data_IF_043517524702
#
_entry.id   IF_043517524702
#
_cell.length_a   1.000
_cell.length_b   1.000
_cell.length_c   1.000
_cell.angle_alpha   90.00
_cell.angle_beta   90.00
_cell.angle_gamma   90.00
#
_symmetry.space_group_name_H-M   'P 1'
#
loop_
_entity.id
_entity.type
_entity.pdbx_description
1 polymer ?
#
# COMPACT_ATOMS: atom_id res chain seq x y z
N UNK A 1 0.57 -21.74 -15.22
CA UNK A 1 0.45 -20.22 -15.43
C UNK A 1 1.92 -19.59 -14.84
N UNK A 2 2.91 -19.87 -15.46
CA UNK A 2 4.26 -18.84 -15.54
C UNK A 2 4.58 -18.04 -14.29
N UNK A 3 4.14 -18.94 -13.29
CA UNK A 3 5.31 -18.31 -11.70
C UNK A 3 6.86 -18.45 -11.85
N UNK A 4 7.31 -19.36 -12.74
CA UNK A 4 8.92 -19.09 -12.74
C UNK A 4 9.34 -18.43 -13.55
N UNK A 5 8.29 -18.07 -14.66
CA UNK A 5 9.00 -16.78 -15.74
C UNK A 5 8.91 -15.38 -14.98
N UNK A 6 8.13 -15.48 -14.47
CA UNK A 6 7.71 -13.95 -13.26
C UNK A 6 9.31 -13.89 -12.44
N UNK A 7 9.25 -15.16 -11.83
CA UNK A 7 11.04 -15.11 -10.91
C UNK A 7 11.94 -14.98 -11.65
N UNK A 8 12.28 -15.49 -12.94
CA UNK A 8 13.42 -14.49 -14.08
C UNK A 8 13.39 -13.45 -14.11
N UNK A 9 12.06 -12.91 -14.63
CA UNK A 9 11.76 -11.47 -14.22
C UNK A 9 11.68 -10.30 -13.20
N UNK A 10 11.71 -11.02 -12.10
CA UNK A 10 12.12 -10.22 -10.92
C UNK A 10 13.52 -10.31 -10.44
N UNK A 11 14.03 -11.63 -10.58
CA UNK A 11 15.53 -11.54 -10.74
C UNK A 11 16.84 -10.83 -11.68
N UNK A 12 16.07 -10.69 -12.75
CA UNK A 12 16.48 -10.48 -13.58
C UNK A 12 17.41 -11.23 -15.11
N UNK A 13 17.78 -11.29 -16.25
CA UNK A 13 18.65 -12.26 -16.84
C UNK A 13 19.13 -11.53 -17.73
N UNK A 14 20.36 -12.44 -18.02
CA UNK A 14 21.15 -11.81 -18.82
C UNK A 14 20.92 -12.39 -20.60
N UNK A 15 20.65 -12.01 -22.11
CA UNK A 15 20.65 -12.77 -23.13
C UNK A 15 22.06 -12.13 -23.63
N UNK A 16 22.75 -13.80 -23.73
CA UNK A 16 24.22 -14.20 -24.01
C UNK A 16 23.83 -14.69 -25.62
N UNK A 17 25.28 -14.38 -26.47
CA UNK A 17 25.07 -15.36 -27.56
C UNK A 17 26.79 -15.33 -27.35
N UNK A 18 26.83 -16.88 -27.95
CA UNK A 18 27.53 -17.76 -27.80
C UNK A 18 28.04 -17.84 -28.83
N UNK A 19 29.51 -18.13 -29.86
CA UNK A 19 30.13 -18.37 -30.73
C UNK A 19 31.39 -19.52 -30.06
N UNK A 20 31.12 -20.32 -30.92
CA UNK A 20 32.79 -21.03 -31.20
C UNK A 20 32.39 -22.88 -31.39
N UNK A 21 33.29 -23.71 -31.76
CA UNK A 21 33.24 -25.18 -32.05
C UNK A 21 32.54 -26.04 -31.07
N UNK A 22 33.36 -25.47 -29.48
CA UNK A 22 32.47 -26.57 -28.28
C UNK A 22 31.02 -25.96 -27.54
N UNK A 23 30.27 -25.37 -28.59
CA UNK A 23 29.14 -25.21 -27.89
C UNK A 23 28.11 -26.43 -27.40
N UNK A 24 28.02 -27.62 -27.75
CA UNK A 24 27.49 -28.87 -27.02
C UNK A 24 27.96 -29.04 -25.74
N UNK A 25 29.76 -29.48 -25.17
CA UNK A 25 30.40 -29.42 -24.83
C UNK A 25 30.10 -28.10 -23.26
N UNK A 26 30.02 -26.73 -23.80
CA UNK A 26 29.45 -26.16 -23.00
C UNK A 26 28.60 -26.46 -22.14
N UNK A 27 27.24 -26.60 -23.41
CA UNK A 27 26.00 -26.78 -22.70
C UNK A 27 25.88 -28.02 -21.82
N UNK A 28 26.32 -28.92 -22.03
CA UNK A 28 26.81 -29.85 -20.92
C UNK A 28 27.01 -29.63 -19.59
N UNK A 29 28.34 -28.86 -19.63
CA UNK A 29 28.82 -28.22 -18.23
C UNK A 29 28.53 -27.22 -17.55
N UNK A 30 27.55 -26.38 -18.10
CA UNK A 30 26.28 -25.44 -17.23
C UNK A 30 25.26 -26.61 -16.89
N UNK A 31 24.96 -27.16 -17.48
CA UNK A 31 23.85 -28.44 -16.93
C UNK A 31 24.48 -29.26 -15.43
N UNK A 32 25.76 -29.40 -15.32
CA UNK A 32 26.69 -30.04 -14.78
C UNK A 32 26.65 -29.30 -12.77
N UNK A 33 27.06 -27.84 -13.56
CA UNK A 33 27.45 -26.73 -13.25
C UNK A 33 26.32 -26.49 -12.07
N UNK A 34 24.73 -26.55 -12.41
CA UNK A 34 23.62 -26.43 -12.02
C UNK A 34 23.19 -24.57 -12.46
N UNK A 35 24.06 -24.27 -13.33
CA UNK A 35 23.87 -23.10 -14.23
C UNK A 35 22.70 -23.11 -14.80
N UNK A 36 21.51 -22.60 -14.62
CA UNK A 36 19.86 -22.61 -15.27
C UNK A 36 20.32 -21.52 -16.56
N UNK A 37 20.08 -22.42 -17.62
CA UNK A 37 20.37 -21.50 -18.95
C UNK A 37 18.73 -21.96 -19.63
N UNK A 38 17.84 -20.77 -20.02
CA UNK A 38 16.86 -21.20 -20.97
C UNK A 38 16.53 -20.76 -21.85
N UNK A 39 15.60 -20.78 -22.78
CA UNK A 39 14.94 -20.23 -24.30
C UNK A 39 16.33 -20.63 -24.78
N UNK A 40 17.11 -21.02 -25.19
CA UNK A 40 18.08 -21.85 -25.79
C UNK A 40 17.75 -21.54 -27.51
N UNK A 41 18.47 -20.95 -28.07
CA UNK A 41 18.00 -20.84 -30.17
C UNK A 41 19.29 -20.86 -30.62
N UNK A 42 19.03 -21.56 -32.13
CA UNK A 42 20.19 -21.29 -32.39
C UNK A 42 20.01 -20.39 -33.36
N UNK A 43 20.97 -19.59 -34.18
CA UNK A 43 21.22 -18.29 -34.97
C UNK A 43 21.28 -18.86 -36.27
N UNK A 44 20.93 -18.04 -37.35
CA UNK A 44 21.42 -18.65 -38.84
C UNK A 44 22.53 -18.88 -39.11
N UNK A 45 23.74 -17.99 -38.41
CA UNK A 45 24.39 -17.25 -38.51
C UNK A 45 25.39 -18.97 -37.44
N UNK A 46 24.59 -19.95 -37.14
CA UNK A 46 25.45 -21.11 -36.50
C UNK A 46 25.91 -20.77 -34.74
N UNK A 47 25.21 -19.17 -34.16
CA UNK A 47 25.65 -19.14 -33.00
C UNK A 47 24.46 -19.36 -32.47
N UNK A 48 24.71 -19.65 -30.75
CA UNK A 48 24.34 -20.08 -29.70
C UNK A 48 23.36 -18.56 -29.09
N UNK A 49 22.27 -18.68 -28.88
CA UNK A 49 21.84 -17.53 -28.21
C UNK A 49 21.04 -17.96 -26.99
N UNK A 50 21.27 -17.87 -25.72
CA UNK A 50 20.94 -18.42 -24.36
C UNK A 50 20.50 -17.24 -23.28
N UNK A 51 19.59 -17.96 -22.34
CA UNK A 51 19.04 -16.68 -21.44
C UNK A 51 20.07 -17.29 -20.16
N UNK A 52 20.92 -16.20 -19.26
CA UNK A 52 21.00 -16.74 -17.94
C UNK A 52 20.63 -15.85 -16.60
N UNK A 53 20.29 -16.65 -15.80
CA UNK A 53 20.15 -15.32 -14.32
C UNK A 53 21.62 -14.97 -14.07
N UNK A 54 21.22 -13.35 -14.06
CA UNK A 54 22.43 -12.53 -13.75
C UNK A 54 23.27 -12.70 -12.54
N UNK A 55 23.07 -13.71 -11.67
CA UNK A 55 23.97 -13.97 -10.43
C UNK A 55 24.78 -15.08 -11.14
N UNK A 56 24.55 -16.19 -12.02
CA UNK A 56 24.93 -16.83 -13.04
C UNK A 56 26.17 -16.42 -14.52
N UNK A 57 25.89 -15.19 -14.58
CA UNK A 57 26.88 -14.26 -15.17
C UNK A 57 28.34 -14.58 -15.48
N UNK A 58 29.09 -14.33 -13.74
CA UNK A 58 30.45 -14.37 -13.52
C UNK A 58 30.80 -15.84 -13.80
N UNK A 59 29.80 -16.97 -13.41
CA UNK A 59 30.56 -18.62 -13.45
C UNK A 59 30.51 -19.14 -14.97
N UNK A 60 29.52 -18.03 -15.32
CA UNK A 60 29.24 -18.59 -16.68
C UNK A 60 30.36 -18.24 -17.80
N UNK A 61 31.13 -16.72 -17.95
CA UNK A 61 32.12 -16.47 -18.28
C UNK A 61 33.29 -17.12 -18.00
N UNK A 62 33.16 -17.36 -16.58
CA UNK A 62 34.60 -18.52 -16.23
C UNK A 62 34.97 -19.41 -16.64
N UNK A 63 33.78 -19.96 -17.14
CA UNK A 63 33.45 -20.98 -17.92
C UNK A 63 33.74 -21.08 -19.21
N UNK A 64 33.27 -20.38 -19.88
CA UNK A 64 33.21 -20.27 -21.25
C UNK A 64 34.38 -19.89 -21.74
N UNK A 65 35.79 -19.07 -20.93
CA UNK A 65 37.04 -19.10 -21.43
C UNK A 65 37.93 -20.35 -21.06
N UNK A 66 37.50 -21.20 -20.45
CA UNK A 66 38.64 -22.54 -20.39
C UNK A 66 38.23 -22.97 -21.80
N UNK A 67 37.11 -23.07 -21.84
CA UNK A 67 36.42 -23.59 -23.46
C UNK A 67 36.69 -22.88 -24.85
N UNK A 68 37.19 -21.97 -24.77
CA UNK A 68 37.67 -20.90 -25.61
C UNK A 68 36.61 -20.56 -26.57
N UNK A 69 35.64 -20.59 -26.00
CA UNK A 69 34.00 -19.85 -26.50
C UNK A 69 34.35 -18.30 -26.28
N UNK A 70 33.86 -18.17 -28.02
CA UNK A 70 33.20 -16.32 -27.75
C UNK A 70 32.04 -16.18 -27.16
N UNK A 71 32.13 -15.34 -26.22
CA UNK A 71 30.87 -15.13 -25.24
C UNK A 71 30.60 -13.21 -25.66
N UNK A 72 29.38 -12.90 -26.17
CA UNK A 72 28.59 -11.64 -26.49
C UNK A 72 27.69 -11.25 -25.63
N UNK A 73 27.54 -10.33 -24.65
CA UNK A 73 26.29 -9.95 -23.86
C UNK A 73 25.75 -9.21 -25.23
N UNK A 74 24.10 -9.81 -25.10
CA UNK A 74 23.56 -8.90 -26.56
C UNK A 74 22.36 -7.90 -25.83
N UNK A 75 21.88 -8.36 -24.48
CA UNK A 75 21.01 -7.52 -23.57
C UNK A 75 20.92 -7.82 -22.42
N UNK A 76 21.11 -6.66 -21.27
CA UNK A 76 19.94 -6.78 -19.98
C UNK A 76 18.63 -6.97 -19.90
N UNK A 77 18.04 -7.87 -19.48
CA UNK A 77 16.61 -7.49 -19.51
C UNK A 77 16.34 -7.95 -17.77
N UNK A 78 15.11 -7.10 -17.06
CA UNK A 78 14.64 -7.68 -16.31
C UNK A 78 14.47 -6.49 -14.87
N UNK A 79 13.48 -6.49 -14.08
CA UNK A 79 12.70 -5.74 -13.51
C UNK A 79 13.83 -4.90 -12.43
N UNK A 80 15.38 -5.36 -12.10
CA UNK A 80 16.70 -4.11 -11.56
C UNK A 80 17.34 -3.60 -12.59
N UNK A 81 17.34 -4.00 -14.23
CA UNK A 81 17.40 -2.70 -15.22
C UNK A 81 16.81 -1.63 -15.32
N UNK A 82 15.07 -2.19 -14.68
CA UNK A 82 13.99 -0.97 -14.79
C UNK A 82 14.62 0.11 -13.61
N UNK A 83 14.47 -0.70 -12.45
CA UNK A 83 14.64 -0.20 -11.14
C UNK A 83 16.00 0.78 -11.52
N UNK A 84 17.10 0.74 -11.85
CA UNK A 84 18.40 1.36 -11.92
C UNK A 84 17.99 2.25 -12.84
N UNK A 85 16.96 2.35 -13.64
CA UNK A 85 16.94 3.09 -15.08
C UNK A 85 16.01 4.12 -14.00
N UNK A 86 15.03 4.07 -13.24
CA UNK A 86 13.78 4.85 -11.95
C UNK A 86 15.22 5.07 -10.86
N UNK A 87 16.00 4.66 -10.65
CA UNK A 87 16.28 5.05 -9.18
C UNK A 87 17.69 5.97 -9.76
N UNK A 88 17.88 5.73 -10.89
CA UNK A 88 19.07 6.60 -11.50
C UNK A 88 18.64 8.29 -11.11
N UNK A 89 17.25 8.28 -11.23
CA UNK A 89 17.12 9.73 -11.30
C UNK A 89 16.79 10.34 -9.57
N UNK A 90 16.95 11.15 -8.86
CA UNK A 90 17.19 11.77 -7.63
C UNK A 90 15.63 12.19 -7.64
N UNK A 91 15.07 12.55 -8.54
CA UNK A 91 13.28 12.64 -8.47
C UNK A 91 12.64 11.34 -8.48
N UNK A 92 12.45 10.22 -8.55
CA UNK A 92 12.05 8.96 -8.09
C UNK A 92 12.29 8.96 -6.69
N UNK A 93 13.24 8.88 -6.10
CA UNK A 93 13.99 8.47 -4.78
C UNK A 93 12.65 9.76 -3.78
N UNK A 94 12.72 10.89 -4.33
CA UNK A 94 11.98 12.50 -3.81
C UNK A 94 10.59 12.05 -3.60
N UNK A 95 10.15 11.38 -5.40
CA UNK A 95 8.67 11.62 -5.06
C UNK A 95 8.29 10.32 -3.86
N UNK A 96 8.92 9.20 -4.19
CA UNK A 96 8.77 7.72 -3.07
C UNK A 96 8.49 8.27 -1.87
N UNK A 97 9.58 9.26 -1.33
CA UNK A 97 9.39 9.71 0.09
C UNK A 97 8.34 10.96 0.07
N UNK A 98 7.91 11.77 -0.95
CA UNK A 98 6.79 12.74 -0.51
C UNK A 98 5.72 11.79 -0.38
N UNK A 99 5.78 10.75 -1.36
CA UNK A 99 4.26 10.17 -1.56
C UNK A 99 4.25 9.35 -0.06
N UNK A 100 4.99 8.55 0.89
CA UNK A 100 5.10 8.02 1.97
C UNK A 100 4.60 8.92 3.05
N UNK A 101 5.09 10.59 2.97
CA UNK A 101 4.73 11.77 3.73
C UNK A 101 3.21 12.09 3.64
N UNK A 102 2.64 12.30 2.10
CA UNK A 102 1.29 11.85 1.95
C UNK A 102 0.72 11.05 2.54
N UNK A 103 0.94 10.03 2.78
CA UNK A 103 0.22 8.54 3.02
C UNK A 103 0.24 9.00 4.48
N UNK A 104 1.16 9.48 5.29
CA UNK A 104 1.10 9.56 6.61
C UNK A 104 0.26 10.37 7.59
N UNK A 105 0.33 11.72 5.97
CA UNK A 105 -0.74 12.79 6.53
C UNK A 105 -1.95 13.00 6.36
N UNK A 106 -2.34 11.99 5.43
CA UNK A 106 -3.71 11.52 5.01
C UNK A 106 -4.00 10.53 6.04
N UNK A 107 -3.67 9.35 6.86
CA UNK A 107 -4.03 8.83 7.74
C UNK A 107 -3.85 9.47 8.85
N UNK A 108 -3.41 10.75 9.13
CA UNK A 108 -3.66 11.55 10.45
C UNK A 108 -4.86 12.80 10.69
N UNK A 109 -5.42 12.54 9.05
CA UNK A 109 -6.58 13.33 9.03
C UNK A 109 -8.16 12.78 9.53
N UNK A 110 -9.22 13.52 9.68
CA UNK A 110 -10.21 13.30 10.31
C UNK A 110 -10.90 13.39 8.87
N UNK A 111 -11.73 11.96 8.15
CA UNK A 111 -12.09 12.28 6.79
C UNK A 111 -13.33 12.12 6.82
N UNK A 112 -13.99 11.32 8.01
CA UNK A 112 -15.47 10.95 7.64
C UNK A 112 -15.76 10.73 8.79
N UNK A 113 -16.86 11.68 9.10
CA UNK A 113 -17.64 11.90 10.48
C UNK A 113 -18.63 10.54 10.52
N UNK A 114 -18.77 9.53 11.33
CA UNK A 114 -20.01 9.02 11.51
C UNK A 114 -20.89 8.77 12.46
N UNK A 115 -21.88 9.23 12.03
CA UNK A 115 -23.20 9.56 13.54
C UNK A 115 -24.19 8.55 13.60
N UNK A 116 -24.48 7.95 14.43
CA UNK A 116 -25.74 6.79 14.52
C UNK A 116 -27.21 7.56 14.43
N UNK A 117 -28.02 7.01 13.36
CA UNK A 117 -29.37 7.62 12.49
C UNK A 117 -30.44 7.54 13.57
N UNK A 118 -30.26 7.16 14.74
CA UNK A 118 -31.36 7.08 15.61
C UNK A 118 -31.80 8.52 16.60
N UNK A 119 -31.27 9.64 15.84
CA UNK A 119 -31.42 11.10 17.21
C UNK A 119 -32.54 11.66 15.99
N UNK A 120 -33.17 12.26 17.20
CA UNK A 120 -34.32 13.37 17.27
C UNK A 120 -33.65 14.53 15.65
N UNK A 121 -32.58 14.65 16.01
CA UNK A 121 -31.54 16.04 15.00
C UNK A 121 -31.18 15.49 13.45
N UNK A 122 -31.23 15.96 12.87
CA UNK A 122 -30.72 15.90 11.25
C UNK A 122 -29.46 15.71 11.40
N UNK A 123 -29.00 14.67 10.43
CA UNK A 123 -27.08 14.35 10.36
C UNK A 123 -26.53 15.84 10.42
N UNK A 124 -27.20 16.68 9.32
CA UNK A 124 -26.28 18.02 9.21
C UNK A 124 -26.18 18.88 10.41
N UNK A 125 -27.35 18.62 10.83
CA UNK A 125 -27.53 19.58 12.10
C UNK A 125 -26.12 19.46 13.30
N UNK A 126 -25.99 17.91 13.36
CA UNK A 126 -25.14 17.24 14.29
C UNK A 126 -23.81 17.88 13.77
N UNK A 127 -23.31 17.81 12.47
CA UNK A 127 -22.20 18.07 11.50
C UNK A 127 -21.68 19.65 11.91
N UNK A 128 -23.21 19.96 11.84
CA UNK A 128 -22.59 22.02 11.68
C UNK A 128 -22.71 22.10 12.82
N UNK A 129 -23.13 21.45 14.55
CA UNK A 129 -22.94 21.75 15.87
C UNK A 129 -21.23 21.19 16.32
N UNK A 130 -20.99 20.08 15.42
CA UNK A 130 -19.33 19.80 15.64
C UNK A 130 -18.49 20.17 15.09
N UNK A 131 -18.73 21.04 13.90
CA UNK A 131 -18.24 22.10 13.22
C UNK A 131 -18.05 23.02 13.73
N UNK A 132 -18.81 23.43 14.49
CA UNK A 132 -18.74 24.76 15.95
C UNK A 132 -17.93 24.71 16.77
N UNK A 133 -18.17 23.72 17.49
CA UNK A 133 -17.32 22.94 18.51
C UNK A 133 -15.78 22.52 18.41
N UNK A 134 -15.53 22.67 17.16
CA UNK A 134 -14.04 21.83 17.00
C UNK A 134 -13.69 21.17 16.28
N UNK A 135 -14.78 20.37 15.83
CA UNK A 135 -14.43 19.17 14.92
C UNK A 135 -14.81 19.48 13.76
N UNK A 136 -13.99 19.22 12.66
CA UNK A 136 -14.06 19.28 11.38
C UNK A 136 -13.73 18.56 10.37
N UNK A 137 -13.86 18.35 9.31
CA UNK A 137 -13.79 17.07 8.26
C UNK A 137 -12.70 17.63 7.89
N UNK A 138 -11.44 16.89 7.99
CA UNK A 138 -9.90 17.37 6.76
C UNK A 138 -8.90 18.01 8.34
N UNK A 139 -9.61 17.76 8.63
CA UNK A 139 -8.75 18.57 10.81
C UNK A 139 -7.67 17.36 11.12
N UNK A 140 -6.58 17.51 11.36
CA UNK A 140 -5.69 17.27 11.81
C UNK A 140 -5.81 16.51 13.64
N UNK A 141 -6.50 15.06 13.58
CA UNK A 141 -6.67 14.53 14.74
C UNK A 141 -5.67 14.37 16.50
N UNK A 142 -4.70 14.96 16.07
CA UNK A 142 -3.30 15.49 17.21
C UNK A 142 -3.84 16.98 17.87
N UNK A 143 -4.64 18.07 16.63
CA UNK A 143 -4.93 19.41 17.27
C UNK A 143 -6.24 19.19 17.95
N UNK A 144 -6.80 18.58 17.90
CA UNK A 144 -8.37 18.46 18.73
C UNK A 144 -8.33 18.40 20.13
N UNK A 145 -8.68 19.35 20.73
CA UNK A 145 -8.83 19.10 22.48
C UNK A 145 -10.49 18.32 22.43
N UNK A 146 -10.34 17.14 22.59
CA UNK A 146 -11.38 16.54 22.60
C UNK A 146 -12.47 16.51 23.74
N UNK A 147 -12.28 17.08 24.95
CA UNK A 147 -12.61 17.71 26.24
C UNK A 147 -13.48 18.79 26.12
N UNK A 148 -12.78 19.73 25.40
CA UNK A 148 -13.70 21.50 24.78
C UNK A 148 -14.15 21.22 24.27
N UNK A 149 -14.10 20.23 22.72
CA UNK A 149 -15.57 20.26 22.11
C UNK A 149 -16.45 19.17 22.50
N UNK A 150 -16.85 18.35 23.75
CA UNK A 150 -17.84 17.90 24.33
C UNK A 150 -17.98 18.81 24.86
N UNK A 151 -17.51 19.63 25.66
CA UNK A 151 -18.27 20.69 27.01
C UNK A 151 -18.94 21.79 25.86
N UNK A 152 -18.01 22.33 24.38
CA UNK A 152 -18.94 23.28 23.61
C UNK A 152 -20.36 22.74 22.83
N UNK A 153 -20.18 21.36 22.75
CA UNK A 153 -20.72 20.92 22.19
C UNK A 153 -22.11 20.76 23.20
N UNK A 154 -22.29 20.42 23.96
CA UNK A 154 -23.45 20.21 25.36
C UNK A 154 -23.98 21.42 25.56
N UNK A 155 -23.40 22.83 25.75
CA UNK A 155 -23.52 23.62 26.00
C UNK A 155 -24.24 24.18 24.55
N UNK A 156 -23.92 23.98 23.53
CA UNK A 156 -25.01 24.56 22.66
C UNK A 156 -25.90 23.72 22.64
N UNK A 157 -26.09 22.27 22.38
CA UNK A 157 -27.15 21.94 22.15
C UNK A 157 -27.77 20.84 23.83
N UNK A 158 -28.95 21.21 24.51
CA UNK A 158 -29.26 20.90 26.02
C UNK A 158 -30.11 19.94 25.68
N UNK A 159 -30.41 19.44 24.52
CA UNK A 159 -31.49 18.12 24.03
C UNK A 159 -30.25 16.80 24.25
N UNK A 160 -28.73 17.02 24.63
CA UNK A 160 -27.87 15.71 24.66
C UNK A 160 -27.29 16.30 25.82
N UNK A 161 -27.30 14.66 26.69
CA UNK A 161 -26.62 14.82 28.18
C UNK A 161 -25.14 14.09 27.85
N UNK A 162 -24.91 13.62 26.76
CA UNK A 162 -23.53 12.79 26.79
C UNK A 162 -23.87 12.71 25.20
N UNK A 163 -21.91 13.02 24.85
CA UNK A 163 -21.32 13.07 23.86
C UNK A 163 -20.14 12.25 24.11
N UNK A 164 -19.94 10.90 23.26
CA UNK A 164 -18.66 10.13 22.89
C UNK A 164 -18.17 10.94 21.63
N UNK A 165 -16.72 10.77 21.32
CA UNK A 165 -15.99 10.90 20.40
C UNK A 165 -14.53 9.72 20.37
N UNK A 166 -14.75 8.82 19.39
CA UNK A 166 -13.83 8.12 19.45
C UNK A 166 -12.74 8.13 17.72
N UNK A 167 -11.83 7.89 17.75
CA UNK A 167 -11.17 7.78 16.86
C UNK A 167 -10.72 6.43 16.20
N UNK A 168 -11.46 6.30 14.94
CA UNK A 168 -11.18 4.90 14.20
C UNK A 168 -10.55 4.83 13.18
N UNK A 169 -9.00 5.37 13.54
CA UNK A 169 -8.27 5.72 12.31
C UNK A 169 -8.62 6.79 11.56
N UNK A 170 -9.33 7.10 10.14
CA UNK A 170 -9.73 8.48 10.00
C UNK A 170 -10.87 9.15 9.95
N UNK A 171 -11.44 8.21 10.55
CA UNK A 171 -12.72 7.98 10.82
C UNK A 171 -13.36 8.31 12.56
N UNK A 172 -13.95 9.78 12.57
CA UNK A 172 -14.65 10.25 13.73
C UNK A 172 -15.82 9.31 14.26
N UNK A 173 -15.64 8.24 14.88
CA UNK A 173 -17.07 7.67 15.64
C UNK A 173 -17.82 8.75 16.38
N UNK A 174 -19.00 8.88 16.35
CA UNK A 174 -19.39 10.17 17.58
C UNK A 174 -21.17 9.05 17.96
N UNK A 175 -20.65 9.05 19.54
CA UNK A 175 -22.02 8.11 20.56
C UNK A 175 -22.50 9.18 20.96
N UNK A 176 -24.27 9.66 20.86
CA UNK A 176 -25.06 10.45 21.65
C UNK A 176 -25.97 10.12 22.78
N UNK A 177 -26.12 10.63 23.44
CA UNK A 177 -27.41 10.09 24.64
C UNK A 177 -28.14 11.36 24.56
N UNK A 178 -29.40 11.60 24.15
CA UNK A 178 -30.97 12.65 24.21
C UNK A 178 -31.01 12.15 26.30
N UNK A 179 -31.31 13.54 26.27
CA UNK A 179 -31.85 13.65 27.80
C UNK A 179 -33.52 13.09 27.50
N UNK A 180 -33.35 11.90 28.73
CA UNK A 180 -34.82 11.53 29.03
C UNK A 180 -35.37 12.17 29.61
N UNK A 181 -36.40 13.33 29.80
CA UNK A 181 -37.05 14.02 30.03
C UNK A 181 -37.64 13.21 31.56
N UNK A 182 -37.71 13.16 32.39
CA UNK A 182 -38.15 12.17 33.90
C UNK A 182 -39.40 12.25 33.48
N UNK A 183 -40.14 11.25 33.21
CA UNK A 183 -41.55 10.80 33.40
C UNK A 183 -42.14 11.32 34.21
N UNK A 184 -43.76 12.47 33.87
CA UNK A 184 -44.08 13.44 35.25
C UNK A 184 -45.08 11.95 35.44
N UNK A 185 -44.26 11.94 36.76
CA UNK A 185 -45.72 11.09 37.82
C UNK A 185 -47.06 11.48 37.57
N UNK A 186 -47.61 10.23 36.68
CA UNK A 186 -49.14 10.91 36.65
C UNK A 186 -50.26 11.11 37.96
N UNK A 187 -50.29 12.05 38.74
CA UNK A 187 -50.35 12.38 40.12
C UNK A 187 -52.06 11.05 40.51
N UNK A 188 -51.94 10.30 41.11
CA UNK A 188 -52.67 9.40 42.04
C UNK A 188 -53.81 9.52 42.38
N UNK A 189 -54.05 11.12 41.87
CA UNK A 189 -55.69 11.71 42.99
C UNK A 189 -56.85 11.03 41.64
N UNK A 190 -56.79 10.22 40.82
CA UNK A 190 -58.15 9.73 40.52
C UNK A 190 -58.07 7.74 40.96
N UNK A 191 -59.24 7.60 42.19
CA UNK A 191 -59.51 6.46 42.22
C UNK A 191 -59.62 5.67 41.11
N UNK A 192 -59.01 4.14 40.71
CA UNK A 192 -59.43 3.69 39.87
C UNK A 192 -60.90 2.99 40.30
N UNK A 193 -62.04 3.58 39.04
CA UNK A 193 -63.28 2.55 39.09
C UNK A 193 -62.84 0.80 39.01
N UNK A 194 -63.24 -0.05 40.31
CA UNK A 194 -62.91 -0.99 39.58
C UNK A 194 -64.60 -1.78 39.68
#
# INVERSE_FOLDING_TARGET
MNIVKMFHFLNGYYIVQVRGYMMEKLLNVLHINKIYAWDIKKDKTGALQLKLMRGSLKKFLSLSEKFKVDVKVVSQRGLPHFLKLLVKKKSFALGCVFLLILLVFSSSLVLKIEIPVDYSMNKDQIISALNKAGIKTGQIKYLINYDEVKRQFLINNPEFTYIGIQMQGTKAKIELYSSVKPQLITDYSTPADI
#
